data_IF_005085116928
#
_entry.id   IF_005085116928
#
_cell.length_a   1.000
_cell.length_b   1.000
_cell.length_c   1.000
_cell.angle_alpha   90.00
_cell.angle_beta   90.00
_cell.angle_gamma   90.00
#
_symmetry.space_group_name_H-M   'P 1'
#
loop_
_entity.id
_entity.type
_entity.pdbx_description
1 polymer ?
#
# COMPACT_ATOMS: atom_id res chain seq x y z
N UNK A 1 -5.54 7.00 4.96
CA UNK A 1 -5.13 7.95 5.82
C UNK A 1 -5.74 9.59 5.01
N UNK A 2 -5.69 10.45 5.78
CA UNK A 2 -5.77 11.59 5.56
C UNK A 2 -4.26 12.34 5.48
N UNK A 3 -4.05 13.92 4.40
CA UNK A 3 -3.55 14.46 3.68
C UNK A 3 -2.29 14.83 4.24
N UNK A 4 -2.47 15.19 5.28
CA UNK A 4 -1.62 15.70 6.72
C UNK A 4 -0.71 14.61 7.09
N UNK A 5 -1.08 13.57 7.23
CA UNK A 5 -0.55 12.23 7.48
C UNK A 5 0.49 11.51 6.57
N UNK A 6 -0.38 11.78 5.35
CA UNK A 6 0.53 11.13 4.52
C UNK A 6 1.53 11.86 3.74
N UNK A 7 1.44 13.18 4.06
CA UNK A 7 2.69 14.42 3.77
C UNK A 7 3.87 13.74 4.76
N UNK A 8 3.13 14.12 6.22
CA UNK A 8 4.31 13.77 7.08
C UNK A 8 5.21 12.78 6.79
N UNK A 9 4.16 11.38 6.49
CA UNK A 9 5.24 9.77 6.41
C UNK A 9 5.57 10.15 4.96
N UNK A 10 5.63 10.90 3.89
CA UNK A 10 6.57 11.47 2.83
C UNK A 10 7.58 11.62 3.23
N UNK A 11 7.48 12.80 3.62
CA UNK A 11 8.72 13.65 4.09
C UNK A 11 9.82 12.50 4.94
N UNK A 12 9.27 12.13 5.98
CA UNK A 12 9.98 11.15 6.46
C UNK A 12 10.65 10.15 5.95
N UNK A 13 10.12 9.43 4.78
CA UNK A 13 10.41 8.25 4.21
C UNK A 13 11.49 9.10 2.89
N UNK A 14 11.42 10.41 2.88
CA UNK A 14 12.24 11.03 1.55
C UNK A 14 13.41 11.17 1.87
N UNK A 15 13.39 11.60 3.63
CA UNK A 15 14.50 11.88 4.57
C UNK A 15 15.44 10.36 4.46
N UNK A 16 15.06 9.68 4.26
CA UNK A 16 15.67 8.14 4.25
C UNK A 16 16.23 7.80 2.75
N UNK A 17 15.83 8.29 1.74
CA UNK A 17 16.04 8.57 0.54
C UNK A 17 15.20 7.28 -0.22
N UNK A 18 13.96 7.33 0.45
CA UNK A 18 13.15 6.31 -0.34
C UNK A 18 12.21 7.58 -1.24
N UNK A 19 12.40 7.09 -2.68
CA UNK A 19 11.35 7.71 -3.71
C UNK A 19 9.55 8.15 -3.37
N UNK A 20 9.33 8.89 -2.26
CA UNK A 20 8.35 8.66 -2.10
C UNK A 20 7.37 9.83 -2.47
N UNK A 21 6.26 9.88 -2.56
CA UNK A 21 4.88 11.05 -3.38
C UNK A 21 3.67 10.98 -2.52
N UNK A 22 2.99 11.61 -2.16
CA UNK A 22 1.82 11.72 -1.93
C UNK A 22 0.73 11.47 -3.30
N UNK A 23 -0.16 10.00 -2.50
CA UNK A 23 -0.98 9.79 -3.84
C UNK A 23 -2.35 9.95 -3.18
N UNK A 24 -3.37 10.39 -4.58
CA UNK A 24 -4.49 10.51 -4.11
C UNK A 24 -5.61 9.69 -4.28
N UNK A 25 -6.23 8.68 -3.59
CA UNK A 25 -6.65 7.76 -3.71
C UNK A 25 -8.09 8.14 -3.73
N UNK A 26 -8.58 9.45 -3.85
CA UNK A 26 -10.06 9.85 -3.22
C UNK A 26 -10.17 11.35 -3.39
N UNK A 27 -11.51 11.64 -2.86
CA UNK A 27 -11.37 12.93 -2.57
C UNK A 27 -11.21 13.46 -1.44
N UNK A 28 -11.60 12.64 -0.43
CA UNK A 28 -10.78 12.46 1.44
C UNK A 28 -9.83 11.56 1.92
N UNK A 29 -9.50 10.65 0.87
CA UNK A 29 -8.35 9.86 0.91
C UNK A 29 -7.26 9.95 0.20
N UNK A 30 -5.63 10.26 1.37
CA UNK A 30 -4.37 10.32 1.08
C UNK A 30 -4.05 8.66 1.06
N UNK A 31 -2.73 9.17 0.39
CA UNK A 31 -1.53 7.60 0.84
C UNK A 31 -0.07 8.06 0.28
N UNK A 32 0.48 7.06 0.20
CA UNK A 32 2.02 7.04 -0.17
C UNK A 32 2.60 6.66 -0.96
N UNK A 33 2.97 7.24 -2.37
CA UNK A 33 3.35 6.59 -3.47
C UNK A 33 4.64 6.19 -3.36
N UNK A 34 5.67 4.76 -3.73
CA UNK A 34 6.80 4.67 -3.52
C UNK A 34 6.87 4.00 -5.19
N UNK A 35 8.28 4.87 -5.78
CA UNK A 35 8.16 4.42 -6.94
C UNK A 35 9.51 3.29 -6.92
N UNK A 36 9.20 1.80 -7.30
CA UNK A 36 10.11 0.81 -7.11
C UNK A 36 11.49 1.18 -7.99
N UNK A 37 12.18 0.16 -8.07
CA UNK A 37 13.57 0.13 -8.93
C UNK A 37 12.82 -0.89 -9.96
N UNK A 38 12.42 -0.56 -11.27
CA UNK A 38 11.80 -1.25 -12.55
C UNK A 38 10.69 -0.49 -12.95
N UNK A 39 10.39 0.79 -12.23
CA UNK A 39 9.04 1.47 -12.87
C UNK A 39 7.66 0.90 -12.14
N UNK A 40 7.72 -0.06 -11.44
CA UNK A 40 6.57 -0.24 -10.79
C UNK A 40 6.16 0.71 -9.50
N UNK A 41 4.87 0.85 -9.00
CA UNK A 41 4.76 1.56 -8.00
C UNK A 41 3.98 1.31 -6.44
N UNK A 42 4.70 1.23 -5.18
CA UNK A 42 3.91 0.60 -4.25
C UNK A 42 2.96 1.74 -3.32
N UNK A 43 1.44 1.43 -3.46
CA UNK A 43 0.92 2.63 -2.89
C UNK A 43 0.14 1.77 -1.45
N UNK A 44 0.73 2.68 -0.83
CA UNK A 44 0.27 2.42 0.93
C UNK A 44 -0.63 3.27 1.51
N UNK A 45 -1.60 2.48 1.90
CA UNK A 45 -2.37 3.28 2.63
C UNK A 45 -2.90 2.56 3.98
N UNK A 46 -3.41 3.23 5.15
CA UNK A 46 -3.44 3.30 6.41
C UNK A 46 -4.75 3.33 7.02
N UNK A 47 -6.07 2.54 7.45
CA UNK A 47 -7.32 2.59 8.03
C UNK A 47 -7.43 2.08 9.34
N UNK A 48 -7.82 2.90 10.34
CA UNK A 48 -8.02 2.91 11.63
C UNK A 48 -8.17 1.30 12.12
N UNK A 49 -9.41 0.41 11.50
CA UNK A 49 -9.61 -0.75 11.06
C UNK A 49 -9.04 -1.88 10.61
N UNK A 50 -8.31 -1.31 9.73
CA UNK A 50 -7.49 -2.45 8.76
C UNK A 50 -5.70 -2.50 8.84
N UNK A 51 -5.45 -1.35 9.30
CA UNK A 51 -4.33 -0.86 9.70
C UNK A 51 -3.58 -0.66 8.19
N UNK A 52 -2.24 -0.66 8.77
CA UNK A 52 -1.17 -0.58 6.80
C UNK A 52 -1.69 -1.46 6.20
N UNK A 53 -1.70 -1.22 4.63
CA UNK A 53 -1.76 -2.15 3.61
C UNK A 53 -1.53 -1.44 2.53
N UNK A 54 -0.65 -2.23 1.27
CA UNK A 54 0.08 -1.43 0.44
C UNK A 54 -0.24 -2.42 -0.97
N UNK A 55 -0.55 -1.51 -2.10
CA UNK A 55 -1.11 -2.07 -3.23
C UNK A 55 0.22 -2.02 -4.50
N UNK A 56 0.57 -3.04 -5.16
CA UNK A 56 1.57 -3.22 -6.14
C UNK A 56 1.07 -2.97 -7.13
N UNK A 57 1.43 -2.08 -8.39
CA UNK A 57 1.33 -1.68 -9.36
C UNK A 57 2.07 -1.69 -10.19
N UNK A 58 2.47 -2.50 -11.64
CA UNK A 58 3.40 -2.40 -12.54
C UNK A 58 2.51 -2.08 -13.80
N UNK A 59 3.41 -0.77 -14.29
CA UNK A 59 2.87 -0.32 -16.00
C UNK A 59 0.85 0.28 -15.99
N UNK A 60 0.65 0.39 -14.42
CA UNK A 60 -0.99 0.74 -14.12
C UNK A 60 -1.67 -0.49 -14.35
N UNK A 61 -0.83 -1.99 -13.75
CA UNK A 61 -1.83 -3.12 -13.49
C UNK A 61 -1.27 -3.59 -12.03
N UNK A 62 -2.56 -3.63 -11.16
CA UNK A 62 -2.47 -4.35 -9.84
C UNK A 62 -1.33 -5.68 -9.72
N UNK A 63 -0.42 -5.81 -9.81
CA UNK A 63 0.48 -7.28 -9.78
C UNK A 63 0.73 -8.10 -8.66
N UNK A 64 -0.05 -7.22 -7.20
CA UNK A 64 -0.20 -7.89 -5.99
C UNK A 64 -0.35 -6.75 -4.81
N UNK A 65 -0.35 -7.00 -3.58
CA UNK A 65 -0.15 -6.52 -2.15
C UNK A 65 0.91 -6.92 -1.33
N UNK A 66 1.13 -5.44 -0.81
CA UNK A 66 2.11 -6.62 0.26
C UNK A 66 1.70 -7.39 1.51
N UNK A 67 2.16 -8.11 2.23
CA UNK A 67 1.69 -8.87 3.21
C UNK A 67 0.95 -7.56 4.45
N UNK A 68 -0.25 -8.08 4.82
CA UNK A 68 -0.79 -7.27 6.06
C UNK A 68 -0.05 -7.52 6.99
N UNK A 69 0.53 -5.91 7.88
CA UNK A 69 1.34 -6.09 8.97
C UNK A 69 0.53 -6.10 10.50
N UNK A 70 0.56 -7.38 10.87
CA UNK A 70 -0.29 -7.69 12.20
C UNK A 70 0.01 -6.65 13.41
N UNK A 71 -1.21 -5.98 13.87
CA UNK A 71 -1.42 -4.33 14.91
C UNK A 71 -0.98 -3.49 14.39
N UNK A 72 -0.77 -3.09 13.20
CA UNK A 72 -0.47 -1.97 12.38
C UNK A 72 -1.65 -1.28 12.30
N UNK A 73 -2.75 -1.46 12.97
CA UNK A 73 -3.89 0.06 13.23
C UNK A 73 -3.15 0.52 14.38
N UNK A 74 -2.16 -0.05 14.92
CA UNK A 74 -1.84 1.01 16.39
C UNK A 74 -0.50 1.78 16.02
N UNK A 75 0.18 1.39 14.96
CA UNK A 75 1.38 1.62 14.71
C UNK A 75 1.71 3.64 15.10
N UNK A 76 2.53 3.83 15.42
CA UNK A 76 2.91 5.07 15.42
C UNK A 76 3.50 5.52 14.42
N UNK A 77 3.43 6.67 13.78
CA UNK A 77 3.72 7.03 12.41
C UNK A 77 5.30 7.01 12.10
N UNK A 78 6.63 6.53 13.27
CA UNK A 78 7.67 6.73 13.21
C UNK A 78 7.69 4.91 12.72
N UNK A 79 7.10 4.09 13.43
CA UNK A 79 6.64 2.61 13.12
C UNK A 79 6.16 2.42 11.84
N UNK A 80 5.01 3.34 11.08
CA UNK A 80 4.50 3.05 10.14
C UNK A 80 6.07 3.20 8.78
N UNK A 81 6.61 4.51 9.03
CA UNK A 81 7.62 4.40 8.18
C UNK A 81 8.99 3.49 8.25
N UNK A 82 9.09 3.01 8.93
CA UNK A 82 10.31 2.07 9.57
C UNK A 82 9.85 0.47 8.88
N UNK A 83 8.52 0.44 8.55
CA UNK A 83 7.91 -0.72 8.34
C UNK A 83 8.46 -0.31 6.27
N UNK A 84 7.42 0.59 5.79
CA UNK A 84 7.11 1.01 4.60
C UNK A 84 9.01 1.27 3.86
N UNK A 85 9.57 1.71 5.12
CA UNK A 85 10.96 1.32 4.21
C UNK A 85 11.98 0.31 4.51
N UNK A 86 11.21 -0.30 4.79
CA UNK A 86 12.12 -2.03 5.45
C UNK A 86 11.47 -2.67 4.42
N UNK A 87 9.91 -2.74 3.73
CA UNK A 87 9.23 -3.53 2.60
C UNK A 87 10.58 -3.58 1.87
N UNK A 88 10.10 -4.84 1.33
CA UNK A 88 10.47 -5.75 -0.05
C UNK A 88 9.63 -5.66 -1.21
N UNK A 89 9.69 -5.06 -2.36
CA UNK A 89 8.29 -5.37 -3.27
C UNK A 89 8.94 -6.48 -4.19
N UNK A 90 9.64 -7.46 -4.32
CA UNK A 90 9.96 -7.91 -4.98
C UNK A 90 8.90 -9.42 -5.55
N UNK A 91 8.54 -9.80 -6.51
CA UNK A 91 7.29 -10.78 -6.83
C UNK A 91 6.73 -12.04 -5.91
N UNK A 92 7.75 -12.02 -5.08
CA UNK A 92 7.58 -13.14 -4.27
C UNK A 92 7.51 -13.05 -3.32
N UNK A 93 7.74 -11.91 -3.00
CA UNK A 93 7.55 -11.60 -1.54
C UNK A 93 6.20 -10.86 -1.70
N UNK A 94 5.37 -10.97 -2.44
CA UNK A 94 4.00 -10.11 -2.96
C UNK A 94 2.94 -11.16 -2.32
N UNK A 95 1.44 -10.94 -1.55
CA UNK A 95 0.82 -11.88 -1.83
C UNK A 95 -0.07 -11.58 -2.72
N UNK A 96 -0.58 -12.82 -3.56
CA UNK A 96 -1.18 -12.82 -5.06
C UNK A 96 -2.81 -12.27 -4.25
N UNK A 97 -3.60 -11.88 -5.22
CA UNK A 97 -4.98 -11.78 -4.65
C UNK A 97 -5.71 -13.29 -4.35
N UNK A 98 -5.39 -14.27 -4.61
CA UNK A 98 -6.31 -15.56 -4.17
C UNK A 98 -6.10 -16.24 -2.61
N UNK A 99 -4.46 -15.45 -2.55
CA UNK A 99 -4.34 -15.68 -0.75
C UNK A 99 -5.14 -15.26 0.52
N UNK A 100 -6.28 -14.46 0.00
CA UNK A 100 -6.97 -13.95 0.85
C UNK A 100 -8.06 -15.06 1.62
N UNK A 101 -7.78 -16.36 1.38
CA UNK A 101 -8.97 -17.23 1.09
C UNK A 101 -8.36 -18.92 1.31
N UNK A 102 -7.94 -18.24 2.60
CA UNK A 102 -7.51 -20.30 3.44
C UNK A 102 -8.37 -20.01 5.04
N UNK A 103 -9.88 -20.38 4.57
CA UNK A 103 -10.61 -20.90 6.07
C UNK A 103 -10.54 -22.01 6.63
N UNK A 104 -9.39 -22.32 6.92
CA UNK A 104 -9.76 -23.38 8.37
C UNK A 104 -10.78 -23.62 8.71
N UNK A 105 -11.25 -25.23 7.98
CA UNK A 105 -12.18 -26.04 7.81
C UNK A 105 -12.59 -26.77 8.93
N UNK A 106 -13.47 -26.57 10.13
CA UNK A 106 -13.60 -27.19 11.61
C UNK A 106 -15.10 -26.67 12.41
N UNK A 107 -16.11 -27.11 12.08
CA UNK A 107 -16.98 -27.62 13.23
C UNK A 107 -17.63 -26.81 13.82
N UNK A 108 -18.89 -26.37 13.83
CA UNK A 108 -19.98 -26.45 14.60
C UNK A 108 -20.19 -25.15 15.31
N UNK A 109 -21.32 -24.37 15.26
CA UNK A 109 -21.91 -23.59 15.98
C UNK A 109 -23.20 -22.50 15.38
N UNK A 110 -24.28 -22.98 15.96
CA UNK A 110 -25.88 -22.84 15.77
C UNK A 110 -25.67 -20.69 15.87
N UNK A 111 -26.91 -20.30 15.38
CA UNK A 111 -27.68 -18.90 15.28
C UNK A 111 -26.63 -17.74 15.46
N UNK A 112 -27.43 -16.89 14.34
CA UNK A 112 -27.88 -15.40 13.98
C UNK A 112 -26.98 -14.50 14.59
N UNK A 113 -26.12 -14.04 13.35
CA UNK A 113 -25.37 -12.76 13.15
C UNK A 113 -24.86 -12.20 11.70
N UNK A 114 -25.92 -12.06 11.23
CA UNK A 114 -25.66 -11.09 9.74
C UNK A 114 -24.79 -11.81 8.69
N UNK A 115 -25.00 -11.64 7.51
CA UNK A 115 -24.04 -12.36 6.14
C UNK A 115 -23.13 -10.92 6.41
N UNK A 116 -21.72 -10.73 6.72
CA UNK A 116 -21.19 -9.95 6.05
C UNK A 116 -21.21 -10.17 4.63
N UNK A 117 -21.96 -9.10 4.00
CA UNK A 117 -22.35 -8.31 2.50
C UNK A 117 -20.69 -8.13 1.95
N UNK A 118 -20.09 -9.27 1.33
CA UNK A 118 -18.75 -8.82 0.70
C UNK A 118 -19.49 -7.86 -0.41
N UNK A 119 -19.65 -6.78 0.07
CA UNK A 119 -19.43 -5.53 -0.84
C UNK A 119 -17.79 -4.52 -1.06
N UNK A 120 -17.01 -5.51 -1.35
CA UNK A 120 -15.91 -5.41 -2.15
C UNK A 120 -15.92 -3.94 -2.70
N UNK A 121 -15.54 -2.84 -2.28
CA UNK A 121 -15.91 -1.30 -3.07
C UNK A 121 -15.05 -1.89 -4.15
N UNK A 122 -15.71 -1.82 -5.74
CA UNK A 122 -15.47 -1.45 -6.85
C UNK A 122 -14.22 -0.45 -6.41
N UNK A 123 -12.95 -1.06 -6.74
CA UNK A 123 -11.72 -0.09 -6.65
C UNK A 123 -11.38 -0.17 -8.51
N UNK A 124 -11.82 1.20 -8.74
CA UNK A 124 -11.33 2.08 -10.09
C UNK A 124 -10.56 2.78 -9.70
N UNK A 125 -9.03 2.11 -9.62
CA UNK A 125 -7.94 2.96 -10.22
C UNK A 125 -8.14 3.18 -11.78
N UNK A 126 -9.48 4.00 -11.82
CA UNK A 126 -8.81 5.11 -13.36
C UNK A 126 -8.30 5.73 -13.26
N UNK A 127 -6.70 5.73 -13.27
CA UNK A 127 -5.51 6.75 -13.71
C UNK A 127 -6.20 8.16 -14.06
N UNK A 128 -5.47 8.79 -13.31
CA UNK A 128 -5.19 10.48 -13.91
C UNK A 128 -3.50 10.10 -14.04
N UNK A 129 -3.23 9.71 -15.13
CA UNK A 129 -1.52 9.72 -15.36
C UNK A 129 -1.40 11.22 -15.27
N UNK A 130 -0.80 12.10 -14.03
CA UNK A 130 0.24 13.15 -14.51
C UNK A 130 1.61 12.68 -15.23
N UNK A 131 1.87 12.24 -15.98
CA UNK A 131 3.38 11.68 -16.41
C UNK A 131 4.72 12.60 -15.58
N UNK A 132 4.88 12.36 -14.42
CA UNK A 132 6.13 12.98 -13.71
C UNK A 132 7.33 12.85 -15.01
N UNK A 133 7.88 13.22 -16.00
CA UNK A 133 8.62 13.42 -16.65
C UNK A 133 9.98 13.40 -15.56
N UNK A 134 10.79 12.18 -15.15
CA UNK A 134 11.61 12.48 -14.23
C UNK A 134 12.76 12.73 -15.17
N UNK A 135 13.98 14.02 -14.87
CA UNK A 135 14.69 14.25 -15.55
C UNK A 135 16.07 12.85 -15.18
N UNK A 136 16.65 12.70 -16.35
CA UNK A 136 17.85 12.16 -16.72
C UNK A 136 19.02 12.50 -15.52
N UNK A 137 19.41 11.50 -14.80
CA UNK A 137 20.30 12.33 -13.96
C UNK A 137 21.57 10.62 -14.08
N UNK A 138 22.96 11.57 -14.41
CA UNK A 138 23.95 10.83 -14.46
C UNK A 138 24.09 9.87 -13.35
N UNK A 139 24.58 8.62 -13.64
CA UNK A 139 25.57 8.08 -12.28
C UNK A 139 26.88 8.63 -12.41
N UNK A 140 27.05 9.10 -11.22
CA UNK A 140 28.72 9.25 -11.12
C UNK A 140 29.37 7.66 -10.92
N UNK A 141 30.81 7.48 -10.94
CA UNK A 141 31.07 6.29 -10.71
C UNK A 141 32.37 6.70 -9.74
N UNK A 142 32.54 5.94 -8.38
CA UNK A 142 33.67 5.83 -7.87
C UNK A 142 34.32 4.81 -8.08
#
# INVERSE_FOLDING_TARGET
MDEDRAGRLVAALRARGVPAHLAHLGVYRCGVQIVLPGGGEAVWDYDPGMGLRAEVVEDGVLVGFVPQVSGSADFTEERLVAVIAATRYDREALSTPVDSGTEPDGTGGDGTGLPYRDTGPAFLSRARRRRLRLPRWPRRPW
#
